data_IF_133539545694
#
_entry.id   IF_133539545694
#
_cell.length_a   1.000
_cell.length_b   1.000
_cell.length_c   1.000
_cell.angle_alpha   90.00
_cell.angle_beta   90.00
_cell.angle_gamma   90.00
#
_symmetry.space_group_name_H-M   'P 1'
#
loop_
_entity.id
_entity.type
_entity.pdbx_description
1 polymer ?
#
# COMPACT_ATOMS: atom_id res chain seq x y z
N UNK A 1 -56.40 21.31 21.11
CA UNK A 1 -56.16 19.83 20.89
C UNK A 1 -54.92 19.44 20.84
N UNK A 2 -54.69 18.71 21.81
CA UNK A 2 -53.44 17.77 21.71
C UNK A 2 -53.49 16.45 20.82
N UNK A 3 -52.99 15.99 20.46
CA UNK A 3 -52.79 14.03 20.03
C UNK A 3 -52.25 14.40 18.13
N UNK A 4 -51.28 14.02 18.41
CA UNK A 4 -50.69 12.56 17.89
C UNK A 4 -49.30 12.06 18.20
N UNK A 5 -49.77 10.94 19.48
CA UNK A 5 -48.48 9.76 19.83
C UNK A 5 -48.79 8.57 19.21
N UNK A 6 -47.63 7.54 19.00
CA UNK A 6 -47.17 6.58 18.84
C UNK A 6 -46.29 6.08 17.55
N UNK A 7 -45.30 5.63 17.41
CA UNK A 7 -44.13 4.69 18.26
C UNK A 7 -43.27 4.03 17.00
N UNK A 8 -42.00 4.05 17.55
CA UNK A 8 -41.25 3.09 17.79
C UNK A 8 -40.76 2.74 16.60
N UNK A 9 -39.51 2.51 16.54
CA UNK A 9 -38.83 1.90 15.46
C UNK A 9 -36.98 2.12 15.86
N UNK A 10 -36.64 0.94 16.60
CA UNK A 10 -35.06 0.22 16.68
C UNK A 10 -33.85 1.44 16.93
N UNK A 11 -32.67 1.76 17.58
CA UNK A 11 -31.89 2.02 17.67
C UNK A 11 -31.09 1.26 17.48
N UNK A 12 -30.81 0.30 16.21
CA UNK A 12 -29.47 -0.79 15.75
C UNK A 12 -29.40 -0.88 14.71
N UNK A 13 -28.63 -0.16 13.83
CA UNK A 13 -28.40 -0.23 12.63
C UNK A 13 -27.40 1.10 12.20
N UNK A 14 -26.46 1.42 13.10
CA UNK A 14 -25.23 1.97 12.56
C UNK A 14 -24.54 1.44 10.77
N UNK A 15 -23.92 2.32 10.29
CA UNK A 15 -24.03 2.54 9.16
C UNK A 15 -23.13 1.35 8.69
N UNK A 16 -23.26 -0.06 8.30
CA UNK A 16 -22.44 -1.54 8.16
C UNK A 16 -21.44 -0.62 6.94
N UNK A 17 -20.32 -0.02 7.65
CA UNK A 17 -19.15 0.31 6.98
C UNK A 17 -18.40 -1.29 5.93
N UNK A 18 -18.88 -1.47 4.87
CA UNK A 18 -18.20 -2.77 4.43
C UNK A 18 -17.38 -2.42 3.37
N UNK A 19 -16.61 -1.19 3.43
CA UNK A 19 -15.70 -1.25 2.80
C UNK A 19 -14.26 -1.56 3.39
N UNK A 20 -14.10 -2.77 2.85
CA UNK A 20 -12.71 -3.89 2.90
C UNK A 20 -12.41 -5.02 2.97
N UNK A 21 -13.54 -5.48 2.42
CA UNK A 21 -14.00 -6.82 1.68
C UNK A 21 -13.26 -7.60 0.36
N UNK A 22 -12.07 -6.56 0.37
CA UNK A 22 -11.47 -6.95 -1.42
C UNK A 22 -9.99 -5.77 -1.07
N UNK A 23 -9.51 -5.95 0.38
CA UNK A 23 -8.01 -5.04 0.17
C UNK A 23 -7.22 -5.58 0.03
N UNK A 24 -6.56 -4.74 -1.02
CA UNK A 24 -5.39 -5.19 -1.83
C UNK A 24 -4.57 -4.30 -2.03
N UNK A 25 -3.90 -4.18 -0.81
CA UNK A 25 -2.64 -2.99 -0.42
C UNK A 25 -1.54 -3.02 -1.39
N UNK A 26 -1.53 -1.74 -2.32
CA UNK A 26 -0.11 -1.65 -2.77
C UNK A 26 0.16 -0.67 -2.18
N UNK A 27 1.62 -1.27 -1.48
CA UNK A 27 2.67 0.63 -0.84
C UNK A 27 3.65 0.77 -1.82
N UNK A 28 4.10 1.68 -2.63
CA UNK A 28 5.45 1.82 -3.17
C UNK A 28 6.12 3.11 -2.32
N UNK A 29 7.04 2.70 -1.82
CA UNK A 29 7.83 4.26 -1.36
C UNK A 29 8.17 4.18 -2.72
N UNK A 30 7.64 5.54 -3.13
CA UNK A 30 8.95 6.24 -4.09
C UNK A 30 10.07 7.31 -3.52
N UNK A 31 9.97 7.52 -2.50
CA UNK A 31 12.08 7.82 -1.29
C UNK A 31 11.38 7.52 -0.18
N UNK A 32 12.41 6.90 0.32
CA UNK A 32 12.41 6.85 1.78
C UNK A 32 13.72 8.34 2.25
N UNK A 33 12.75 9.77 2.15
CA UNK A 33 13.72 10.34 2.61
C UNK A 33 13.13 11.08 4.30
N UNK A 34 13.16 9.53 4.81
CA UNK A 34 13.47 9.11 6.44
C UNK A 34 15.00 9.42 6.79
N UNK A 35 14.89 10.27 8.18
CA UNK A 35 16.59 10.44 8.87
C UNK A 35 16.32 9.48 9.72
N UNK A 36 16.42 8.47 10.18
CA UNK A 36 16.53 7.95 11.76
C UNK A 36 17.27 8.59 12.19
N UNK A 37 17.61 8.86 13.04
CA UNK A 37 18.01 10.50 13.28
C UNK A 37 19.84 10.96 12.96
N UNK A 38 20.69 10.19 12.63
CA UNK A 38 21.95 10.03 12.19
C UNK A 38 22.18 9.28 10.72
N UNK A 39 21.24 8.91 10.17
CA UNK A 39 21.72 7.69 8.50
C UNK A 39 20.48 8.83 7.65
N UNK A 40 21.42 8.82 6.58
CA UNK A 40 21.09 9.48 5.12
C UNK A 40 20.15 8.09 4.68
N UNK A 41 19.31 8.64 4.29
CA UNK A 41 18.15 7.37 3.50
C UNK A 41 18.20 7.59 2.01
N UNK A 42 18.31 9.17 1.59
CA UNK A 42 17.69 9.60 -0.08
C UNK A 42 18.06 9.04 -1.04
N UNK A 43 17.69 8.89 -1.80
CA UNK A 43 17.93 7.94 -2.92
C UNK A 43 17.99 6.41 -2.63
N UNK A 44 17.43 5.73 -1.99
CA UNK A 44 17.54 4.07 -1.79
C UNK A 44 15.89 4.16 -2.19
N UNK A 45 15.51 3.11 -2.54
CA UNK A 45 14.43 2.09 -2.83
C UNK A 45 14.19 1.45 -1.83
N UNK A 46 13.15 0.77 -1.96
CA UNK A 46 12.03 0.16 -1.12
C UNK A 46 10.61 -0.84 -1.76
N UNK A 47 10.98 -1.68 -1.75
CA UNK A 47 9.52 -2.31 -2.64
C UNK A 47 9.06 -3.37 -1.24
N UNK A 48 7.66 -3.66 -0.87
CA UNK A 48 7.45 -3.86 -0.24
C UNK A 48 6.33 -5.01 -0.62
N UNK A 49 6.07 -5.98 -0.33
CA UNK A 49 5.07 -6.86 -0.75
C UNK A 49 4.06 -7.70 0.45
N UNK A 50 2.80 -7.25 0.32
CA UNK A 50 2.02 -7.92 1.67
C UNK A 50 0.75 -8.40 1.08
N UNK A 51 0.35 -9.88 1.79
CA UNK A 51 -0.85 -10.00 1.43
C UNK A 51 -1.47 -10.64 2.89
N UNK A 52 -2.64 -10.47 2.46
CA UNK A 52 -3.57 -10.91 3.52
C UNK A 52 -4.47 -11.92 2.89
N UNK A 53 -4.96 -12.92 3.63
CA UNK A 53 -5.85 -14.02 2.81
C UNK A 53 -7.45 -13.66 3.15
N UNK A 54 -7.48 -13.02 4.15
CA UNK A 54 -9.00 -12.04 4.50
C UNK A 54 -8.61 -10.12 4.63
N UNK A 55 -9.93 -10.14 5.46
CA UNK A 55 -9.60 -8.77 6.10
C UNK A 55 -8.62 -8.54 6.39
N UNK A 56 -7.58 -7.16 7.08
CA UNK A 56 -6.18 -6.86 7.16
C UNK A 56 -5.88 -7.12 8.73
N UNK A 57 -7.53 -6.69 9.40
CA UNK A 57 -7.54 -6.65 10.96
C UNK A 57 -7.95 -7.84 11.15
N UNK A 58 -8.25 -8.96 10.77
CA UNK A 58 -8.29 -10.73 10.79
C UNK A 58 -7.42 -11.00 11.20
N UNK A 59 -5.73 -10.60 10.77
CA UNK A 59 -4.30 -10.82 10.75
C UNK A 59 -3.98 -12.01 10.00
N UNK A 60 -3.07 -12.80 9.90
CA UNK A 60 -2.90 -14.12 9.33
C UNK A 60 -1.78 -13.22 7.94
N UNK A 61 -1.37 -12.00 8.08
CA UNK A 61 -1.23 -11.06 7.07
C UNK A 61 0.82 -11.87 6.82
N UNK A 62 1.22 -11.92 5.60
CA UNK A 62 2.77 -12.18 4.81
C UNK A 62 3.19 -11.03 4.95
N UNK A 63 4.11 -10.57 4.93
CA UNK A 63 5.33 -9.67 4.54
C UNK A 63 6.79 -10.13 3.94
N UNK A 64 7.02 -9.00 2.55
CA UNK A 64 8.40 -9.72 1.70
C UNK A 64 8.69 -8.36 1.96
N UNK A 65 9.91 -8.02 2.00
CA UNK A 65 10.89 -6.79 1.91
C UNK A 65 12.20 -6.61 0.80
N UNK A 66 12.06 -5.97 0.24
CA UNK A 66 13.16 -5.80 -1.27
C UNK A 66 13.91 -4.40 -0.11
N UNK A 67 15.32 -4.34 -0.19
CA UNK A 67 15.89 -3.23 -0.16
C UNK A 67 16.76 -2.87 -0.94
N UNK A 68 16.77 -1.95 -1.56
CA UNK A 68 18.07 -1.13 -2.23
C UNK A 68 19.20 -1.73 -2.28
N UNK A 69 19.96 -2.37 -2.94
CA UNK A 69 21.17 -2.90 -3.01
C UNK A 69 22.32 -2.13 -2.25
N UNK A 70 22.23 -1.09 -3.04
CA UNK A 70 23.03 0.19 -2.92
C UNK A 70 23.21 0.76 -0.97
N UNK A 71 22.37 0.35 -0.13
CA UNK A 71 21.91 0.84 1.28
C UNK A 71 23.20 -0.34 1.90
N UNK A 72 23.99 0.10 2.71
CA UNK A 72 24.24 -0.14 3.74
C UNK A 72 24.43 -0.63 4.85
N UNK A 73 24.96 -1.48 5.71
CA UNK A 73 24.52 -1.94 7.03
C UNK A 73 23.50 -1.36 8.02
N UNK A 74 23.78 0.16 8.34
CA UNK A 74 23.90 1.07 8.71
C UNK A 74 21.80 1.51 8.25
N UNK A 75 22.14 1.67 7.01
CA UNK A 75 20.73 1.75 6.15
C UNK A 75 19.59 1.41 6.01
N UNK A 76 20.09 -0.11 5.89
CA UNK A 76 18.96 -1.39 6.28
C UNK A 76 18.15 -1.75 7.48
N UNK A 77 19.23 -1.30 8.53
CA UNK A 77 18.30 -1.47 9.78
C UNK A 77 17.88 0.02 9.80
N UNK A 78 18.10 0.94 9.33
CA UNK A 78 16.98 1.86 9.87
C UNK A 78 15.62 2.10 8.46
N UNK A 79 16.10 1.47 7.83
CA UNK A 79 14.95 1.06 6.73
C UNK A 79 13.74 0.48 7.57
N UNK A 80 14.28 -1.08 7.58
CA UNK A 80 13.61 -1.89 8.80
C UNK A 80 12.95 -1.46 9.98
N UNK A 81 13.44 -0.54 10.50
CA UNK A 81 13.14 -0.24 11.59
C UNK A 81 11.62 0.63 11.00
N UNK A 82 11.75 1.41 10.40
CA UNK A 82 11.09 2.02 9.90
C UNK A 82 9.60 1.20 8.90
N UNK A 83 10.09 0.65 8.62
CA UNK A 83 8.74 -0.23 7.89
C UNK A 83 8.16 -1.63 8.78
N UNK A 84 8.74 -1.82 10.25
CA UNK A 84 8.63 -2.37 11.09
C UNK A 84 7.39 -1.64 11.87
N UNK A 85 7.40 0.16 11.60
CA UNK A 85 6.58 0.74 12.73
C UNK A 85 7.40 0.81 14.29
N UNK A 86 8.56 0.48 14.25
CA UNK A 86 9.45 1.09 15.40
C UNK A 86 10.01 2.21 16.27
N UNK A 87 10.11 3.07 15.29
CA UNK A 87 10.28 4.70 15.57
C UNK A 87 9.22 5.51 15.48
N UNK A 88 7.22 4.98 15.74
CA UNK A 88 6.24 5.72 16.02
C UNK A 88 5.01 5.31 16.68
N UNK A 89 4.67 5.79 17.38
CA UNK A 89 3.50 5.77 18.25
C UNK A 89 2.60 5.04 17.61
N UNK A 90 2.14 3.90 18.48
CA UNK A 90 1.09 2.83 18.07
C UNK A 90 0.19 3.51 17.37
N UNK A 91 -0.10 2.87 16.19
CA UNK A 91 -1.42 3.19 14.82
C UNK A 91 -0.95 4.47 14.55
N UNK A 92 0.18 5.24 14.26
CA UNK A 92 0.72 6.41 13.97
C UNK A 92 0.85 6.10 12.56
N UNK A 93 1.26 4.71 11.90
CA UNK A 93 1.53 4.95 10.72
C UNK A 93 1.02 3.55 10.61
N UNK A 94 0.41 3.64 9.01
CA UNK A 94 0.29 2.57 8.07
C UNK A 94 0.89 1.46 8.58
N UNK A 95 2.58 1.48 8.49
CA UNK A 95 3.20 0.54 8.66
C UNK A 95 2.91 -0.50 10.11
N UNK A 96 3.04 0.35 11.73
CA UNK A 96 3.35 -0.09 12.78
C UNK A 96 1.42 -0.65 12.26
N UNK A 97 0.20 0.18 12.02
CA UNK A 97 -1.15 -1.24 11.48
C UNK A 97 -0.42 -2.91 11.27
N UNK A 98 -0.06 -2.26 9.66
CA UNK A 98 0.38 -3.73 9.15
C UNK A 98 1.18 -4.32 10.16
N UNK A 99 2.04 -4.32 10.29
CA UNK A 99 2.94 -4.71 11.48
C UNK A 99 2.43 -5.82 12.27
N UNK A 100 1.43 -5.33 13.14
CA UNK A 100 0.77 -5.55 13.88
C UNK A 100 -0.26 -6.77 13.28
N UNK A 101 -0.35 -6.63 12.46
CA UNK A 101 -1.24 -8.02 11.38
C UNK A 101 -0.76 -9.05 10.65
N UNK A 102 0.56 -9.05 10.72
CA UNK A 102 1.53 -10.08 10.85
C UNK A 102 1.71 -10.76 10.85
N UNK A 103 1.45 -12.29 10.51
CA UNK A 103 2.27 -13.81 10.58
C UNK A 103 3.38 -13.94 10.36
N UNK A 104 3.37 -13.68 9.24
CA UNK A 104 5.04 -14.42 8.82
C UNK A 104 5.32 -12.92 7.96
N UNK A 105 6.53 -12.78 8.50
CA UNK A 105 7.65 -11.81 7.98
C UNK A 105 8.71 -12.59 7.27
N UNK A 106 8.84 -12.36 6.14
CA UNK A 106 10.08 -13.04 4.94
C UNK A 106 11.64 -12.42 5.53
N UNK A 107 12.40 -13.28 5.53
CA UNK A 107 13.91 -11.97 5.39
C UNK A 107 14.00 -11.53 4.41
N UNK A 108 14.56 -10.32 4.47
CA UNK A 108 14.40 -9.09 3.44
C UNK A 108 15.54 -9.33 2.31
N UNK A 109 15.51 -9.51 1.23
CA UNK A 109 16.32 -9.48 0.25
C UNK A 109 17.16 -8.01 -0.27
N UNK A 110 18.39 -7.88 -0.61
CA UNK A 110 18.90 -6.40 -1.15
C UNK A 110 19.39 -6.70 -2.79
N UNK A 111 18.52 -5.78 -3.67
CA UNK A 111 19.06 -5.97 -5.19
C UNK A 111 18.77 -4.70 -5.69
N UNK A 112 18.93 -4.54 -7.00
CA UNK A 112 18.86 -3.23 -7.91
C UNK A 112 16.78 -3.15 -7.84
N UNK A 113 17.05 -2.27 -7.61
CA UNK A 113 15.34 -1.65 -7.99
C UNK A 113 15.03 -0.28 -8.84
N UNK A 114 15.01 -0.97 -10.28
CA UNK A 114 14.40 -0.08 -11.03
C UNK A 114 12.89 0.36 -10.95
N UNK A 115 13.14 1.75 -10.99
CA UNK A 115 11.81 2.33 -10.19
C UNK A 115 11.58 3.45 -10.76
N UNK A 116 10.51 3.97 -11.89
CA UNK A 116 10.10 5.11 -12.18
C UNK A 116 8.41 5.59 -11.74
N UNK A 117 8.01 6.55 -11.50
CA UNK A 117 6.96 7.19 -11.49
C UNK A 117 6.42 8.28 -12.15
N UNK A 118 5.38 8.46 -12.49
CA UNK A 118 5.13 9.99 -12.90
C UNK A 118 3.17 9.74 -12.95
N UNK A 119 2.98 10.68 -11.58
CA UNK A 119 1.87 10.77 -11.07
C UNK A 119 0.95 11.64 -11.96
N UNK A 120 1.05 12.65 -12.75
CA UNK A 120 0.34 13.14 -13.82
C UNK A 120 0.14 12.30 -15.12
N UNK A 121 1.46 12.10 -15.79
CA UNK A 121 0.88 11.01 -16.66
C UNK A 121 -0.11 9.54 -16.19
N UNK A 122 -0.19 9.02 -14.81
CA UNK A 122 -0.42 8.23 -14.36
C UNK A 122 0.26 6.85 -14.90
N UNK A 123 1.61 6.96 -15.06
CA UNK A 123 2.50 5.74 -15.72
C UNK A 123 3.63 5.58 -14.57
N UNK A 124 4.12 4.44 -14.20
CA UNK A 124 5.11 3.90 -13.65
C UNK A 124 5.64 2.84 -13.92
N UNK A 125 6.33 2.26 -13.87
CA UNK A 125 7.41 0.89 -13.25
C UNK A 125 7.96 0.60 -12.28
N UNK A 126 8.07 -0.93 -11.65
CA UNK A 126 9.00 -1.37 -11.01
C UNK A 126 9.41 -2.62 -11.25
N UNK A 127 10.82 -2.71 -11.27
CA UNK A 127 11.53 -3.68 -12.11
C UNK A 127 12.14 -4.27 -10.86
N UNK A 128 12.51 -5.86 -10.55
CA UNK A 128 13.39 -6.18 -9.43
C UNK A 128 13.57 -7.42 -9.92
N UNK A 129 14.75 -7.86 -10.73
CA UNK A 129 14.99 -8.90 -11.60
C UNK A 129 14.82 -10.69 -10.83
N UNK A 130 13.93 -11.22 -11.21
CA UNK A 130 13.32 -12.55 -11.11
C UNK A 130 12.15 -12.22 -9.80
N UNK A 131 11.98 -11.32 -8.94
CA UNK A 131 11.09 -10.51 -8.36
C UNK A 131 10.36 -10.05 -8.13
N UNK A 132 10.23 -9.15 -9.13
CA UNK A 132 9.37 -7.92 -9.09
C UNK A 132 8.61 -7.29 -10.78
N UNK A 133 7.90 -7.78 -10.86
CA UNK A 133 7.49 -7.12 -12.51
C UNK A 133 6.33 -6.13 -12.49
N UNK A 134 6.09 -4.90 -12.61
CA UNK A 134 5.24 -3.71 -12.45
C UNK A 134 5.23 -2.77 -13.52
N UNK A 135 3.77 -2.97 -14.11
CA UNK A 135 3.55 -1.68 -14.92
C UNK A 135 2.30 -1.00 -14.56
N UNK A 136 2.36 0.31 -14.69
CA UNK A 136 1.23 1.22 -14.36
C UNK A 136 0.83 2.40 -15.42
N UNK A 137 -0.30 2.27 -15.78
CA UNK A 137 -0.80 3.03 -16.78
C UNK A 137 -2.55 3.44 -16.62
N UNK A 138 -2.40 4.56 -17.43
CA UNK A 138 -3.91 5.18 -17.15
C UNK A 138 -5.23 4.29 -17.42
N UNK A 139 -6.17 4.33 -16.41
CA UNK A 139 -7.50 3.64 -16.52
C UNK A 139 -7.93 3.98 -18.32
N UNK A 140 -8.35 3.08 -19.02
CA UNK A 140 -8.98 3.48 -20.20
C UNK A 140 -10.72 3.24 -19.80
N UNK A 141 -11.74 4.11 -20.50
CA UNK A 141 -12.77 3.81 -21.09
C UNK A 141 -12.67 2.62 -21.27
N UNK A 142 -14.02 1.82 -21.00
CA UNK A 142 -14.06 0.49 -21.65
C UNK A 142 -14.92 0.55 -22.89
N UNK A 143 -15.34 1.63 -23.32
CA UNK A 143 -16.24 1.72 -24.83
C UNK A 143 -15.51 2.61 -25.42
N UNK A 144 -14.71 3.50 -25.33
CA UNK A 144 -13.75 4.36 -26.55
C UNK A 144 -12.46 4.09 -26.22
N UNK A 145 -12.05 3.55 -25.23
CA UNK A 145 -10.47 2.99 -24.53
C UNK A 145 -9.64 4.18 -24.86
N UNK A 146 -10.01 5.60 -24.66
CA UNK A 146 -9.55 6.56 -24.36
C UNK A 146 -8.88 6.98 -22.91
N UNK A 147 -7.99 7.15 -22.35
CA UNK A 147 -7.19 7.97 -20.97
C UNK A 147 -8.54 8.31 -20.47
N UNK A 148 -9.01 7.77 -19.52
CA UNK A 148 -9.53 8.16 -18.14
C UNK A 148 -9.05 8.44 -17.00
N UNK A 149 -9.72 9.68 -16.08
CA UNK A 149 -8.72 9.93 -15.35
C UNK A 149 -10.04 9.72 -13.56
N UNK A 150 -9.20 9.48 -12.71
CA UNK A 150 -10.07 9.82 -11.30
C UNK A 150 -9.15 9.41 -10.78
N UNK A 151 -9.55 10.70 -9.07
CA UNK A 151 -8.63 10.85 -8.12
C UNK A 151 -9.48 10.65 -7.00
N UNK A 152 -8.67 10.32 -5.70
CA UNK A 152 -9.29 10.10 -4.82
C UNK A 152 -8.88 11.22 -3.87
N UNK A 153 -10.16 11.85 -3.15
CA UNK A 153 -9.78 12.91 -2.12
C UNK A 153 -10.01 12.64 -0.86
N UNK A 154 -9.20 12.41 0.12
CA UNK A 154 -9.36 12.48 1.56
C UNK A 154 -8.77 13.13 2.54
N UNK A 155 -9.50 14.38 2.35
CA UNK A 155 -8.86 15.33 3.57
C UNK A 155 -8.35 15.59 4.72
N UNK A 156 -8.55 14.51 5.10
CA UNK A 156 -8.13 13.75 6.47
C UNK A 156 -7.96 12.21 6.05
N UNK A 157 -7.27 12.54 5.66
CA UNK A 157 -7.14 10.66 5.41
C UNK A 157 -5.74 10.06 5.93
N UNK A 158 -5.67 8.60 6.37
CA UNK A 158 -4.70 8.51 6.99
C UNK A 158 -3.84 8.24 6.50
N UNK A 159 -3.96 7.08 5.10
CA UNK A 159 -2.43 6.99 4.56
C UNK A 159 -2.41 7.69 3.37
N UNK A 160 -2.90 8.52 2.93
CA UNK A 160 -2.71 9.34 1.64
C UNK A 160 -4.11 10.89 1.43
N UNK A 161 -3.40 11.47 1.56
CA UNK A 161 -4.90 12.94 1.29
C UNK A 161 -5.11 12.93 -0.33
N UNK A 162 -4.64 12.92 -1.27
CA UNK A 162 -4.87 12.76 -2.56
C UNK A 162 -4.31 11.66 -2.89
N UNK A 163 -5.18 10.81 -4.12
CA UNK A 163 -4.04 9.49 -4.87
C UNK A 163 -5.17 9.44 -6.13
N UNK A 164 -4.25 9.91 -7.27
CA UNK A 164 -4.38 9.53 -8.46
C UNK A 164 -4.34 8.46 -9.12
N UNK A 165 -5.41 7.55 -9.45
CA UNK A 165 -6.02 6.16 -10.23
C UNK A 165 -5.39 5.83 -11.30
N UNK A 166 -4.49 4.53 -11.52
CA UNK A 166 -4.08 4.31 -12.89
C UNK A 166 -4.90 2.75 -12.99
N UNK A 167 -4.37 1.58 -13.81
CA UNK A 167 -4.49 0.50 -14.24
C UNK A 167 -3.12 -0.14 -14.01
N UNK A 168 -3.10 -1.59 -13.46
CA UNK A 168 -1.59 -1.99 -13.11
C UNK A 168 -1.49 -3.33 -13.48
N UNK A 169 -0.67 -3.90 -14.02
CA UNK A 169 -0.18 -5.23 -14.22
C UNK A 169 0.89 -5.71 -13.62
N UNK A 170 0.89 -6.59 -12.18
CA UNK A 170 1.58 -6.57 -11.98
C UNK A 170 1.61 -8.57 -11.97
N UNK A 171 2.98 -8.66 -11.37
CA UNK A 171 3.53 -9.70 -11.22
C UNK A 171 4.55 -9.70 -9.90
N UNK A 172 4.50 -10.46 -8.90
CA UNK A 172 5.44 -11.24 -7.51
C UNK A 172 5.72 -12.96 -7.99
N UNK A 173 7.24 -12.91 -7.76
CA UNK A 173 7.51 -13.95 -8.00
C UNK A 173 8.63 -14.53 -6.76
N UNK A 174 8.61 -13.73 -5.56
CA UNK A 174 9.17 -13.96 -4.61
C UNK A 174 8.48 -15.34 -3.76
N UNK A 175 8.67 -15.24 -2.06
CA UNK A 175 8.17 -16.08 -1.29
C UNK A 175 6.18 -15.60 -1.08
N UNK A 176 6.18 -14.58 -1.57
CA UNK A 176 4.43 -14.54 -1.81
C UNK A 176 3.99 -13.99 -3.25
N UNK A 177 3.63 -15.41 -4.15
CA UNK A 177 3.69 -15.42 -5.25
C UNK A 177 2.53 -14.47 -5.32
N UNK A 178 2.19 -13.84 -6.96
CA UNK A 178 1.18 -13.23 -6.82
C UNK A 178 0.91 -12.62 -8.47
N UNK A 179 -0.06 -12.28 -8.97
CA UNK A 179 -0.05 -12.09 -10.14
C UNK A 179 -1.12 -11.49 -10.84
N UNK A 180 -1.36 -10.18 -11.05
CA UNK A 180 -2.99 -9.43 -11.60
C UNK A 180 -2.49 -9.06 -12.85
N UNK A 181 -3.84 -8.61 -13.66
CA UNK A 181 -3.56 -7.93 -15.03
C UNK A 181 -4.97 -7.04 -15.12
N UNK A 182 -4.51 -5.92 -15.43
CA UNK A 182 -5.54 -4.62 -15.65
C UNK A 182 -6.34 -4.41 -14.80
N UNK A 183 -5.69 -4.84 -13.11
CA UNK A 183 -6.45 -3.78 -11.67
C UNK A 183 -6.31 -2.29 -11.81
N UNK A 184 -7.28 -1.56 -11.47
CA UNK A 184 -7.21 -0.89 -10.67
C UNK A 184 -6.07 -0.30 -9.53
N UNK A 185 -5.32 1.17 -9.61
CA UNK A 185 -4.49 0.99 -8.76
C UNK A 185 -4.18 2.41 -8.44
#
# INVERSE_FOLDING_TARGET
MAGHSAESGNPGEGPEYSYLKNSKAWCLLNEASATSCCVKLGGLRVVAVFRWPGAVHEGAGQCFIIIDERADEAQRAALLTILSGGETEEGATIWNVFAATFDEVFDPVFKDIDLAIDVEARVGHVLVDGLIESHGQPIRNPVTSEKHRARINLPEGFEYTVAEMGAATFRASGPIPMSYEDRHA
#
